data_IF_507354071000
#
_entry.id   IF_507354071000
#
_cell.length_a   1.000
_cell.length_b   1.000
_cell.length_c   1.000
_cell.angle_alpha   90.00
_cell.angle_beta   90.00
_cell.angle_gamma   90.00
#
_symmetry.space_group_name_H-M   'P 1'
#
loop_
_entity.id
_entity.type
_entity.pdbx_description
1 polymer ?
#
# COMPACT_ATOMS: atom_id res chain seq x y z
N UNK A 1 -16.52 -12.10 15.22
CA UNK A 1 -16.59 -12.58 13.53
C UNK A 1 -16.69 -11.10 12.68
N UNK A 2 -15.82 -10.92 11.21
CA UNK A 2 -16.16 -9.68 10.20
C UNK A 2 -17.64 -10.03 9.57
N UNK A 3 -18.20 -9.58 9.37
CA UNK A 3 -19.26 -9.18 9.28
C UNK A 3 -19.47 -8.66 7.50
N UNK A 4 -19.00 -8.23 7.15
CA UNK A 4 -18.54 -7.10 5.82
C UNK A 4 -17.13 -7.05 5.74
N UNK A 5 -16.58 -7.10 4.22
CA UNK A 5 -15.60 -6.78 3.94
C UNK A 5 -15.36 -5.86 2.73
N UNK A 6 -14.67 -4.44 2.17
CA UNK A 6 -14.98 -3.71 1.36
C UNK A 6 -14.65 -4.27 0.12
N UNK A 7 -15.14 -3.99 -0.99
CA UNK A 7 -14.81 -3.80 -2.25
C UNK A 7 -13.29 -3.51 -2.28
N UNK A 8 -12.07 -3.76 -3.32
CA UNK A 8 -11.13 -2.83 -3.51
C UNK A 8 -11.27 -2.29 -4.32
N UNK A 9 -10.82 -0.84 -4.65
CA UNK A 9 -11.16 -0.16 -5.99
C UNK A 9 -9.80 -0.35 -6.51
N UNK A 10 -9.63 -0.37 -7.79
CA UNK A 10 -8.88 -0.22 -9.00
C UNK A 10 -7.15 0.17 -7.94
N UNK A 11 -6.42 -0.41 -8.50
CA UNK A 11 -4.87 0.32 -7.87
C UNK A 11 -4.92 0.29 -6.41
N UNK A 12 -6.47 0.31 -5.28
CA UNK A 12 -5.78 0.48 -4.01
C UNK A 12 -5.09 -0.41 -3.47
N UNK A 13 -4.20 -0.04 -2.31
CA UNK A 13 -3.60 -0.46 -1.54
C UNK A 13 -4.67 -0.96 -0.42
N UNK A 14 -4.15 -2.43 -0.13
CA UNK A 14 -4.10 -2.88 1.15
C UNK A 14 -4.35 -2.19 2.64
N UNK A 15 -3.33 -1.55 2.64
CA UNK A 15 -3.61 -0.57 3.93
C UNK A 15 -4.71 0.28 3.99
N UNK A 16 -5.20 0.82 2.52
CA UNK A 16 -6.25 1.68 2.44
C UNK A 16 -7.68 1.02 2.69
N UNK A 17 -7.62 -0.04 2.14
CA UNK A 17 -8.77 -1.37 2.07
C UNK A 17 -9.09 -1.40 3.64
N UNK A 18 -7.78 -1.61 4.35
CA UNK A 18 -7.93 -2.38 5.97
C UNK A 18 -8.74 -0.58 6.58
N UNK A 19 -7.89 0.34 6.25
CA UNK A 19 -8.74 1.88 6.76
C UNK A 19 -10.29 2.09 6.82
N UNK A 20 -10.33 1.86 5.45
CA UNK A 20 -12.38 2.15 5.09
C UNK A 20 -12.77 0.74 5.95
N UNK A 21 -12.55 -0.45 6.22
CA UNK A 21 -13.25 -0.73 6.57
C UNK A 21 -13.27 -0.94 8.33
N UNK A 22 -12.13 -0.60 8.95
CA UNK A 22 -11.92 0.19 10.04
C UNK A 22 -13.14 0.92 10.48
N UNK A 23 -13.11 2.43 9.68
CA UNK A 23 -14.38 3.66 9.62
C UNK A 23 -15.68 2.50 9.68
N UNK A 24 -16.18 1.82 9.10
CA UNK A 24 -17.26 1.07 9.15
C UNK A 24 -17.80 -0.14 9.77
N UNK A 25 -16.47 -0.58 10.08
CA UNK A 25 -16.70 -1.99 10.85
C UNK A 25 -17.80 -1.77 12.44
N UNK A 26 -17.29 -0.53 13.23
CA UNK A 26 -17.68 -0.27 14.52
C UNK A 26 -16.89 -0.63 15.56
N UNK A 27 -15.74 -0.86 15.00
CA UNK A 27 -14.58 -1.29 15.65
C UNK A 27 -14.11 -0.33 16.80
N UNK A 28 -13.74 -1.21 17.92
CA UNK A 28 -13.49 -0.12 19.35
C UNK A 28 -12.29 0.61 18.95
N UNK A 29 -11.47 0.99 17.54
CA UNK A 29 -10.52 1.06 17.81
C UNK A 29 -9.14 -0.13 17.26
N UNK A 30 -8.29 0.66 16.80
CA UNK A 30 -7.11 0.27 15.94
C UNK A 30 -6.73 -1.31 16.38
N UNK A 31 -6.46 -1.69 17.57
CA UNK A 31 -5.90 -2.53 18.60
C UNK A 31 -7.13 -3.56 18.30
N UNK A 32 -8.41 -3.74 18.23
CA UNK A 32 -9.65 -4.57 18.37
C UNK A 32 -9.29 -4.86 16.97
N UNK A 33 -9.72 -3.83 16.56
CA UNK A 33 -9.36 -4.17 14.67
C UNK A 33 -8.49 -5.45 14.46
N UNK A 34 -6.97 -4.88 14.46
CA UNK A 34 -6.00 -5.60 14.52
C UNK A 34 -5.82 -7.26 15.35
N UNK A 35 -6.38 -7.13 16.33
CA UNK A 35 -6.99 -8.79 16.83
C UNK A 35 -8.20 -9.18 16.02
N UNK A 36 -9.21 -8.89 15.50
CA UNK A 36 -9.63 -9.65 14.52
C UNK A 36 -9.36 -9.96 13.03
N UNK A 37 -8.44 -9.20 12.38
CA UNK A 37 -8.26 -9.22 11.42
C UNK A 37 -6.90 -9.90 11.04
N UNK A 38 -5.97 -10.07 12.20
CA UNK A 38 -4.93 -10.75 12.42
C UNK A 38 -4.44 -11.78 13.81
N UNK A 39 -5.37 -11.82 14.19
CA UNK A 39 -5.14 -12.32 15.95
C UNK A 39 -3.89 -12.09 16.40
N UNK A 40 -3.53 -10.96 16.13
CA UNK A 40 -2.53 -10.47 16.88
C UNK A 40 -3.05 -8.94 16.61
N UNK A 41 -2.34 -8.11 17.84
CA UNK A 41 -2.26 -6.43 18.42
C UNK A 41 -1.12 -5.54 17.92
N UNK A 42 -0.08 -6.43 17.38
CA UNK A 42 1.41 -5.87 17.25
C UNK A 42 1.68 -5.95 15.86
N UNK A 43 0.46 -6.21 14.88
CA UNK A 43 0.87 -6.19 13.42
C UNK A 43 1.12 -4.70 13.28
N UNK A 44 2.20 -4.19 12.80
CA UNK A 44 2.30 -3.18 12.27
C UNK A 44 1.78 -2.65 10.95
N UNK A 45 0.65 -1.46 10.83
CA UNK A 45 0.02 -0.72 9.90
C UNK A 45 0.91 -0.28 8.74
N UNK A 46 2.04 -1.30 8.08
CA UNK A 46 2.77 -0.84 7.32
C UNK A 46 2.28 -0.98 5.49
N UNK A 47 2.42 0.13 4.61
CA UNK A 47 1.96 0.72 3.42
C UNK A 47 2.07 -0.48 2.40
N UNK A 48 3.89 -1.01 2.37
CA UNK A 48 4.54 -1.72 1.24
C UNK A 48 4.31 -3.29 1.22
N UNK A 49 4.90 -3.41 2.30
CA UNK A 49 5.00 -4.83 2.35
C UNK A 49 4.39 -5.49 3.99
N UNK A 50 2.99 -6.01 4.06
CA UNK A 50 2.31 -5.87 4.95
C UNK A 50 2.82 -7.34 5.66
N UNK A 51 2.80 -7.64 7.23
CA UNK A 51 2.44 -9.00 7.40
C UNK A 51 1.34 -9.56 8.04
N UNK A 52 1.33 -10.93 8.38
CA UNK A 52 0.11 -11.64 9.13
C UNK A 52 -0.96 -11.71 7.70
N UNK A 53 -0.28 -11.89 6.53
CA UNK A 53 -1.57 -11.96 5.73
C UNK A 53 -1.98 -13.59 5.40
N UNK A 54 -1.48 -14.76 5.86
CA UNK A 54 -2.25 -16.05 6.27
C UNK A 54 -3.29 -15.70 7.23
N UNK A 55 -3.33 -14.97 8.26
CA UNK A 55 -4.73 -15.10 8.97
C UNK A 55 -5.94 -13.82 9.09
N UNK A 56 -5.13 -12.78 7.55
CA UNK A 56 -6.27 -12.28 7.90
C UNK A 56 -7.04 -13.14 6.69
N UNK A 57 -6.85 -13.80 5.43
CA UNK A 57 -7.10 -14.50 4.28
C UNK A 57 -8.07 -15.60 5.22
N UNK A 58 -7.38 -16.41 6.30
CA UNK A 58 -8.04 -17.11 7.13
C UNK A 58 -9.76 -16.54 7.89
N UNK A 59 -9.44 -15.07 8.22
CA UNK A 59 -10.52 -14.74 8.83
C UNK A 59 -11.61 -14.22 7.68
N UNK A 60 -11.20 -13.79 6.63
CA UNK A 60 -11.91 -13.60 5.58
C UNK A 60 -12.32 -14.26 4.48
N UNK A 61 -11.90 -15.80 5.00
CA UNK A 61 -12.72 -17.57 3.94
C UNK A 61 -13.96 -16.89 3.19
N UNK A 62 -14.95 -16.31 4.47
CA UNK A 62 -15.94 -16.30 3.48
C UNK A 62 -16.07 -15.23 2.14
N UNK A 63 -15.54 -14.18 2.23
CA UNK A 63 -15.17 -13.62 1.48
C UNK A 63 -14.11 -13.90 0.19
N UNK A 64 -13.99 -15.30 -0.21
CA UNK A 64 -13.62 -16.12 -1.20
C UNK A 64 -12.26 -15.23 -1.33
N UNK A 65 -11.32 -14.14 -0.69
CA UNK A 65 -9.83 -13.96 -0.72
C UNK A 65 -8.74 -14.58 -0.83
N UNK A 66 -8.18 -14.74 -2.17
CA UNK A 66 -6.80 -15.45 -2.78
C UNK A 66 -5.97 -14.47 -1.74
N UNK A 67 -5.02 -15.23 -1.11
CA UNK A 67 -3.91 -14.39 -1.01
C UNK A 67 -2.50 -14.13 -1.66
N UNK A 68 -2.56 -14.79 -3.44
CA UNK A 68 -1.52 -14.28 -4.36
C UNK A 68 -2.46 -13.38 -5.25
N UNK A 69 -3.46 -13.07 -4.71
CA UNK A 69 -4.03 -11.65 -5.56
C UNK A 69 -4.26 -10.45 -4.44
N UNK A 70 -4.30 -11.02 -3.31
CA UNK A 70 -3.82 -9.93 -2.49
C UNK A 70 -2.26 -9.51 -2.24
N UNK A 71 -1.29 -9.97 -2.60
CA UNK A 71 0.04 -9.59 -2.75
C UNK A 71 0.19 -9.18 -3.62
N UNK A 72 -0.38 -9.66 -5.43
CA UNK A 72 0.04 -9.18 -6.63
C UNK A 72 -1.12 -8.14 -6.68
N UNK A 73 -2.06 -7.50 -6.15
CA UNK A 73 -2.80 -6.25 -6.38
C UNK A 73 -2.88 -5.42 -5.66
N UNK A 74 -2.76 -5.62 -4.12
CA UNK A 74 -2.81 -4.91 -3.01
C UNK A 74 -1.86 -4.71 -2.23
N UNK A 75 -0.75 -5.25 -2.45
CA UNK A 75 0.86 -4.84 -2.15
C UNK A 75 1.52 -4.18 -3.19
N UNK A 76 3.23 -4.13 -2.64
CA UNK A 76 4.29 -3.29 -3.27
C UNK A 76 4.94 -4.98 -3.19
N UNK A 77 4.40 -5.91 -3.19
CA UNK A 77 5.20 -7.01 -3.25
C UNK A 77 6.17 -6.92 -4.95
N UNK A 78 5.06 -7.07 -5.52
CA UNK A 78 5.72 -7.36 -7.35
C UNK A 78 6.85 -5.75 -7.57
N UNK A 79 6.97 -5.17 -6.87
CA UNK A 79 7.69 -4.17 -7.13
C UNK A 79 9.12 -4.86 -6.79
N UNK A 80 9.05 -5.01 -5.21
CA UNK A 80 10.22 -5.33 -4.15
C UNK A 80 10.52 -6.70 -4.96
N UNK A 81 9.59 -7.87 -5.30
CA UNK A 81 9.96 -8.79 -5.74
C UNK A 81 11.11 -8.69 -7.38
N UNK A 82 11.11 -7.66 -8.29
CA UNK A 82 11.57 -7.28 -9.36
C UNK A 82 13.27 -7.16 -9.22
N UNK A 83 13.70 -7.06 -8.12
CA UNK A 83 14.99 -6.79 -7.52
C UNK A 83 15.35 -7.50 -6.46
N UNK A 84 14.78 -8.55 -6.36
CA UNK A 84 15.52 -9.57 -5.27
C UNK A 84 15.56 -11.45 -6.20
N UNK A 85 16.64 -11.72 -5.35
CA UNK A 85 16.86 -13.16 -5.92
C UNK A 85 15.66 -14.02 -5.65
N UNK A 86 15.52 -14.73 -6.64
CA UNK A 86 14.50 -16.03 -6.11
C UNK A 86 14.39 -16.74 -4.40
N UNK A 87 15.44 -16.65 -4.17
CA UNK A 87 15.51 -17.37 -2.82
C UNK A 87 15.03 -16.11 -1.46
N UNK A 88 15.30 -14.34 -2.00
CA UNK A 88 14.74 -13.63 -1.36
C UNK A 88 13.37 -13.75 -1.72
N UNK A 89 12.91 -13.44 -2.53
CA UNK A 89 11.46 -13.41 -2.97
C UNK A 89 11.01 -14.45 -2.07
N UNK A 90 11.10 -15.67 -1.78
CA UNK A 90 10.37 -16.81 -0.95
C UNK A 90 10.49 -16.33 -0.02
N UNK A 91 11.85 -16.24 0.96
CA UNK A 91 12.00 -15.56 2.12
C UNK A 91 10.98 -14.12 2.54
N UNK A 92 10.65 -13.45 1.74
CA UNK A 92 9.84 -11.94 1.52
C UNK A 92 8.84 -12.56 1.79
N UNK A 93 8.36 -13.39 1.13
CA UNK A 93 6.89 -13.64 0.52
C UNK A 93 6.38 -14.75 1.99
N UNK A 94 7.21 -15.83 2.36
CA UNK A 94 7.13 -16.51 3.49
C UNK A 94 6.80 -15.46 4.69
N UNK A 95 7.54 -14.60 4.98
CA UNK A 95 7.35 -13.71 6.40
C UNK A 95 6.36 -12.26 6.10
N UNK A 96 6.21 -12.26 4.50
CA UNK A 96 4.56 -11.62 4.48
C UNK A 96 3.37 -12.30 5.04
N UNK A 97 3.29 -13.89 4.82
CA UNK A 97 2.43 -14.64 4.96
C UNK A 97 1.93 -14.79 6.64
N UNK A 98 3.51 -14.91 7.56
CA UNK A 98 3.92 -15.09 8.66
C UNK A 98 3.26 -13.86 9.50
N UNK A 99 2.94 -14.00 11.14
CA UNK A 99 3.45 -12.64 11.71
C UNK A 99 4.60 -12.52 11.91
N UNK A 100 5.59 -12.30 10.79
CA UNK A 100 7.11 -11.35 11.49
C UNK A 100 7.14 -9.85 11.29
N UNK A 101 8.12 -9.35 11.55
CA UNK A 101 8.61 -8.20 11.78
C UNK A 101 10.06 -7.96 11.52
N UNK A 102 10.72 -9.09 10.88
CA UNK A 102 11.60 -8.92 9.74
C UNK A 102 11.44 -8.49 8.24
N UNK A 103 10.26 -8.80 7.43
CA UNK A 103 10.66 -7.63 6.07
C UNK A 103 11.12 -6.97 5.59
N UNK A 104 11.05 -6.17 5.97
CA UNK A 104 12.25 -5.26 5.60
C UNK A 104 14.08 -4.95 5.80
N UNK A 105 13.83 -5.51 7.04
CA UNK A 105 15.49 -5.98 7.27
C UNK A 105 16.04 -6.85 6.53
N UNK A 106 14.87 -8.20 5.61
CA UNK A 106 15.38 -9.31 4.80
C UNK A 106 15.44 -8.54 3.47
N UNK A 107 15.01 -6.99 3.20
CA UNK A 107 15.22 -6.34 1.96
C UNK A 107 16.54 -5.21 2.39
N UNK A 108 16.95 -5.23 3.11
CA UNK A 108 18.08 -4.06 3.41
C UNK A 108 17.74 -3.06 3.44
N UNK A 109 16.31 -2.71 4.06
CA UNK A 109 15.41 -1.47 4.05
C UNK A 109 15.24 -1.25 5.70
N UNK A 110 15.78 -0.10 6.13
CA UNK A 110 15.53 -0.08 7.73
C UNK A 110 14.49 0.05 8.22
N UNK A 111 13.82 -0.66 9.25
CA UNK A 111 12.96 -0.93 9.89
C UNK A 111 12.11 -0.30 10.49
N UNK A 112 10.97 0.37 10.13
CA UNK A 112 10.20 1.34 11.16
C UNK A 112 9.00 1.88 10.86
N UNK A 113 8.58 2.66 11.47
CA UNK A 113 6.92 3.05 10.96
C UNK A 113 6.88 4.14 9.65
N UNK A 114 8.08 4.56 8.92
CA UNK A 114 8.48 4.70 7.42
C UNK A 114 9.56 4.79 7.30
N UNK A 115 10.77 4.17 6.69
CA UNK A 115 12.04 4.53 6.30
C UNK A 115 11.83 4.80 4.16
N UNK A 116 12.52 5.39 3.52
CA UNK A 116 12.33 6.10 2.31
C UNK A 116 10.77 5.94 1.75
N UNK A 117 9.92 6.99 2.15
CA UNK A 117 8.55 7.48 1.25
C UNK A 117 8.11 7.60 2.25
N UNK A 118 7.89 8.97 2.81
CA UNK A 118 7.72 8.98 4.54
C UNK A 118 6.20 8.89 4.93
N UNK A 119 5.59 9.10 4.23
CA UNK A 119 3.72 9.11 4.79
C UNK A 119 2.77 8.37 3.37
N UNK A 120 1.81 7.94 3.57
CA UNK A 120 0.73 7.68 2.57
C UNK A 120 0.53 9.43 1.42
N UNK A 121 1.22 8.45 0.66
CA UNK A 121 0.90 9.83 -1.27
C UNK A 121 -0.40 9.51 -1.62
N UNK A 122 -0.40 10.64 -1.87
CA UNK A 122 -1.39 10.89 -2.93
C UNK A 122 -1.74 12.27 -3.80
N UNK A 123 -2.77 11.99 -4.68
CA UNK A 123 -2.76 13.02 -6.00
C UNK A 123 -4.09 13.87 -6.08
N UNK A 124 -4.40 14.79 -5.76
CA UNK A 124 -5.42 15.77 -5.44
C UNK A 124 -6.64 15.68 -6.75
N UNK A 125 -5.93 15.43 -7.83
CA UNK A 125 -6.83 15.67 -8.75
C UNK A 125 -7.11 14.04 -8.86
N UNK A 126 -6.85 12.95 -8.21
CA UNK A 126 -7.43 11.73 -8.16
C UNK A 126 -8.44 11.39 -7.26
N UNK A 127 -8.07 12.43 -6.16
CA UNK A 127 -9.18 12.70 -4.84
C UNK A 127 -10.67 12.96 -5.48
N UNK A 128 -10.27 14.38 -6.15
CA UNK A 128 -11.80 15.03 -7.07
C UNK A 128 -12.29 14.08 -7.75
N UNK A 129 -11.53 13.34 -8.98
CA UNK A 129 -12.37 12.23 -9.70
C UNK A 129 -13.27 11.01 -8.79
N UNK A 130 -12.32 10.67 -7.83
CA UNK A 130 -13.36 9.52 -6.80
C UNK A 130 -13.82 10.08 -5.83
N UNK A 131 -14.07 11.33 -5.91
CA UNK A 131 -15.29 12.34 -5.36
C UNK A 131 -16.25 12.14 -6.33
N UNK A 132 -16.17 12.97 -7.32
CA UNK A 132 -17.01 12.97 -8.73
C UNK A 132 -17.48 11.70 -8.79
N UNK A 133 -17.30 10.40 -9.02
CA UNK A 133 -17.85 9.13 -9.18
C UNK A 133 -18.35 8.97 -8.04
N UNK A 134 -18.66 9.38 -6.67
CA UNK A 134 -19.51 9.34 -5.59
C UNK A 134 -18.45 7.99 -4.82
N UNK A 135 -17.56 7.56 -5.27
CA UNK A 135 -16.75 6.75 -4.19
C UNK A 135 -15.32 7.48 -3.44
N UNK A 136 -15.48 6.54 -1.80
CA UNK A 136 -14.45 7.81 -1.24
C UNK A 136 -12.77 7.44 -1.60
N UNK A 137 -12.20 8.08 -1.41
CA UNK A 137 -10.92 8.68 -1.83
C UNK A 137 -10.61 7.57 -1.32
N UNK A 138 -9.42 7.03 -1.79
CA UNK A 138 -8.50 5.78 -1.32
C UNK A 138 -6.97 5.88 -1.78
N UNK A 139 -6.28 5.13 -1.28
CA UNK A 139 -4.34 5.07 -1.13
C UNK A 139 -4.37 4.41 -2.53
N UNK A 140 -4.13 5.14 -3.62
CA UNK A 140 -3.38 3.95 -4.56
C UNK A 140 -2.02 3.81 -4.39
N UNK A 141 -1.88 2.47 -4.95
CA UNK A 141 -0.53 1.99 -4.90
C UNK A 141 0.91 2.29 -5.27
N UNK A 142 0.56 2.74 -6.76
CA UNK A 142 1.52 3.12 -7.81
C UNK A 142 2.09 4.38 -7.06
N UNK A 143 1.19 5.13 -6.61
CA UNK A 143 1.74 6.35 -5.23
C UNK A 143 2.02 6.21 -4.63
N UNK A 144 2.43 4.89 -3.72
CA UNK A 144 3.05 4.47 -2.54
C UNK A 144 4.70 3.92 -2.89
N UNK A 145 5.06 3.75 -4.08
CA UNK A 145 6.66 3.45 -4.58
C UNK A 145 7.24 4.49 -4.41
N UNK A 146 8.25 4.14 -3.64
CA UNK A 146 9.63 4.71 -3.17
C UNK A 146 10.27 5.71 -4.05
N UNK A 147 10.15 5.49 -5.10
CA UNK A 147 10.99 6.42 -6.27
C UNK A 147 10.02 7.12 -6.98
N UNK A 148 8.66 7.13 -7.32
CA UNK A 148 7.62 7.92 -7.72
C UNK A 148 7.41 8.57 -7.15
N UNK A 149 7.21 9.99 -7.38
CA UNK A 149 6.88 11.00 -6.34
C UNK A 149 6.08 12.43 -7.55
N UNK A 150 5.54 11.91 -8.39
CA UNK A 150 4.69 12.32 -9.63
C UNK A 150 3.25 11.18 -9.46
N UNK A 151 2.26 11.67 -10.00
CA UNK A 151 1.09 11.09 -10.39
C UNK A 151 1.34 11.08 -11.80
N UNK A 152 1.35 9.66 -12.14
CA UNK A 152 1.46 8.94 -14.03
C UNK A 152 0.48 9.37 -14.49
N UNK A 153 -0.84 9.56 -14.06
CA UNK A 153 -2.15 10.23 -14.67
C UNK A 153 -2.58 11.26 -14.55
N UNK A 154 -1.84 12.10 -13.66
CA UNK A 154 -2.49 13.47 -13.59
C UNK A 154 -0.95 14.65 -14.06
N UNK A 155 0.33 14.08 -14.04
CA UNK A 155 1.88 14.49 -14.21
C UNK A 155 1.96 15.69 -13.77
N UNK A 156 1.29 15.29 -12.23
CA UNK A 156 1.73 16.37 -11.21
C UNK A 156 2.46 15.54 -9.69
N UNK A 157 3.11 16.73 -9.10
CA UNK A 157 3.82 15.97 -7.59
C UNK A 157 2.61 15.86 -6.54
N UNK A 158 2.91 14.74 -6.12
CA UNK A 158 2.25 13.74 -5.29
C UNK A 158 2.40 14.30 -3.61
N UNK A 159 1.36 14.16 -2.52
CA UNK A 159 1.18 15.23 -1.85
C UNK A 159 1.21 14.05 -0.73
N UNK A 160 2.08 14.41 0.46
CA UNK A 160 2.30 13.17 1.39
C UNK A 160 0.93 14.02 2.69
N UNK A 161 1.05 12.62 3.37
CA UNK A 161 -0.16 12.92 4.49
C UNK A 161 0.68 13.99 5.48
N UNK A 162 0.59 15.01 5.94
CA UNK A 162 0.99 15.79 7.10
C UNK A 162 1.82 14.63 8.42
N UNK A 163 2.91 14.90 8.72
CA UNK A 163 3.10 14.53 9.70
C UNK A 163 2.87 14.68 11.42
N UNK A 164 2.34 16.49 11.17
CA UNK A 164 2.70 16.67 12.11
C UNK A 164 1.47 16.50 13.02
N UNK A 165 0.32 16.77 12.11
CA UNK A 165 -1.37 16.66 12.88
C UNK A 165 -1.93 15.29 12.45
N UNK A 166 -0.57 14.03 12.33
CA UNK A 166 -1.32 12.53 12.73
C UNK A 166 -0.19 12.09 13.81
N UNK A 167 -0.44 11.81 15.14
CA UNK A 167 0.27 11.18 15.50
C UNK A 167 0.68 9.63 15.09
N UNK A 168 1.39 9.59 14.33
CA UNK A 168 1.44 7.84 13.98
C UNK A 168 2.03 6.61 15.03
N UNK A 169 0.48 6.30 15.10
CA UNK A 169 0.73 5.32 15.94
C UNK A 169 0.72 3.95 14.78
N UNK A 170 2.36 3.41 14.94
CA UNK A 170 2.18 2.43 14.03
C UNK A 170 1.06 1.09 13.75
N UNK A 171 0.34 1.50 14.80
CA UNK A 171 -0.85 0.48 14.50
C UNK A 171 -2.04 0.69 13.70
N UNK A 172 -2.01 2.03 13.15
CA UNK A 172 -2.75 3.03 12.67
C UNK A 172 -2.96 3.06 11.32
N UNK A 173 -4.23 2.65 10.62
CA UNK A 173 -4.69 2.93 9.65
C UNK A 173 -5.68 3.67 8.97
N UNK A 174 -4.49 5.03 8.97
CA UNK A 174 -5.18 6.31 8.02
C UNK A 174 -6.66 6.38 7.34
N UNK A 175 -7.54 6.63 7.38
CA UNK A 175 -9.09 6.63 6.20
C UNK A 175 -8.61 8.09 5.78
N UNK A 176 -7.73 8.06 4.29
CA UNK A 176 -7.38 9.12 3.42
C UNK A 176 -8.09 10.47 3.82
N UNK A 177 -9.80 9.98 3.28
CA UNK A 177 -10.93 10.95 3.52
C UNK A 177 -11.25 11.93 4.81
N UNK A 178 -10.41 11.62 5.94
CA UNK A 178 -10.38 12.30 7.31
C UNK A 178 -9.55 13.32 7.22
N UNK A 179 -8.46 12.84 6.36
CA UNK A 179 -6.80 13.86 6.44
C UNK A 179 -6.92 14.78 5.28
N UNK A 180 -7.96 14.58 4.27
CA UNK A 180 -7.27 16.03 3.28
C UNK A 180 -7.76 17.23 3.89
N UNK A 181 -6.79 18.05 4.04
CA UNK A 181 -7.04 19.41 4.30
C UNK A 181 -6.86 20.67 2.95
N UNK A 182 -7.32 21.56 3.09
CA UNK A 182 -7.48 22.90 2.19
C UNK A 182 -5.78 22.42 1.40
N UNK A 183 -5.60 22.37 0.37
CA UNK A 183 -4.14 22.44 -0.67
C UNK A 183 -4.16 23.98 -0.94
N UNK A 184 -2.70 23.94 -0.35
CA UNK A 184 -2.11 24.75 -1.31
C UNK A 184 -1.85 24.11 -2.26
N UNK A 185 -2.48 24.48 -3.48
CA UNK A 185 -2.11 24.08 -4.77
C UNK A 185 -0.38 24.49 -5.48
N UNK A 186 0.31 23.45 -5.53
CA UNK A 186 1.79 24.12 -6.07
C UNK A 186 1.56 22.47 -7.51
N UNK A 187 0.86 23.60 -8.28
CA UNK A 187 0.49 22.56 -10.24
C UNK A 187 2.40 22.89 -10.35
N UNK A 188 2.77 22.07 -10.03
CA UNK A 188 4.40 22.01 -10.70
C UNK A 188 3.98 20.57 -11.90
N UNK A 189 4.22 20.93 -13.22
CA UNK A 189 4.63 19.83 -13.98
C UNK A 189 6.13 19.17 -13.66
N UNK A 190 5.77 18.27 -14.02
CA UNK A 190 7.41 17.30 -14.02
C UNK A 190 7.76 17.72 -15.56
N UNK A 191 9.54 17.86 -15.85
CA UNK A 191 9.76 16.67 -17.33
C UNK A 191 9.12 15.53 -17.70
N UNK A 192 9.10 15.33 -19.10
CA UNK A 192 8.36 14.46 -19.96
C UNK A 192 9.63 13.18 -19.37
N UNK A 193 10.54 13.50 -19.96
CA UNK A 193 11.58 12.18 -18.63
C UNK A 193 11.02 11.72 -17.51
N UNK A 194 11.01 12.32 -16.46
CA UNK A 194 10.98 11.80 -15.43
C UNK A 194 9.64 11.27 -15.43
N UNK A 195 8.29 11.82 -16.30
CA UNK A 195 7.32 11.04 -16.18
C UNK A 195 7.07 10.20 -16.59
N UNK A 196 7.74 9.69 -17.76
CA UNK A 196 8.43 8.10 -18.31
C UNK A 196 8.75 7.40 -17.78
N UNK A 197 10.07 7.84 -16.97
CA UNK A 197 10.15 7.06 -15.73
C UNK A 197 9.80 6.31 -14.58
N UNK A 198 8.84 7.22 -14.08
CA UNK A 198 7.62 6.93 -13.46
C UNK A 198 6.74 5.59 -14.29
N UNK A 199 6.53 5.98 -15.00
CA UNK A 199 5.12 4.93 -16.02
C UNK A 199 6.18 3.65 -16.16
N UNK A 200 7.65 3.91 -16.01
CA UNK A 200 8.11 2.33 -16.79
C UNK A 200 8.36 1.49 -15.45
N UNK A 201 8.68 2.50 -14.21
CA UNK A 201 8.52 1.50 -12.91
C UNK A 201 6.90 1.39 -12.19
N UNK A 202 6.05 2.15 -12.93
CA UNK A 202 4.51 1.61 -12.65
C UNK A 202 4.37 0.04 -13.43
N UNK A 203 4.91 -0.13 -13.99
CA UNK A 203 4.98 -1.33 -15.01
C UNK A 203 5.35 -2.53 -13.60
N UNK A 204 6.24 -2.41 -12.62
CA UNK A 204 7.14 -3.44 -12.17
C UNK A 204 5.58 -3.78 -10.88
N UNK A 205 4.91 -3.46 -10.98
CA UNK A 205 3.49 -3.56 -10.17
C UNK A 205 2.86 -4.71 -10.16
N UNK A 206 2.97 -5.28 -12.02
CA UNK A 206 1.88 -6.30 -12.86
C UNK A 206 2.86 -7.69 -12.65
N UNK A 207 4.21 -7.51 -11.65
CA UNK A 207 4.96 -8.53 -11.85
C UNK A 207 5.44 -9.09 -12.80
N UNK A 208 7.14 -9.56 -13.07
CA UNK A 208 7.53 -9.97 -13.96
C UNK A 208 7.40 -10.40 -15.24
N UNK A 209 7.50 -9.68 -16.32
CA UNK A 209 8.50 -9.56 -16.96
C UNK A 209 9.59 -9.29 -17.03
N UNK A 210 11.09 -9.89 -16.44
CA UNK A 210 12.07 -9.81 -15.94
C UNK A 210 12.34 -8.95 -17.25
N UNK A 211 13.17 -7.53 -17.18
CA UNK A 211 14.00 -7.29 -18.01
C UNK A 211 15.38 -8.00 -18.21
N UNK A 212 15.89 -9.13 -17.06
CA UNK A 212 16.96 -9.29 -16.84
C UNK A 212 17.01 -11.01 -17.08
N UNK A 213 15.92 -11.86 -17.26
CA UNK A 213 15.57 -12.64 -17.85
C UNK A 213 15.96 -13.45 -19.40
N UNK A 214 16.50 -11.77 -20.39
CA UNK A 214 16.77 -11.71 -21.61
C UNK A 214 18.10 -11.93 -22.22
N UNK A 215 19.15 -12.17 -21.29
CA UNK A 215 20.50 -13.08 -21.18
C UNK A 215 21.29 -13.64 -20.34
N UNK A 216 21.22 -14.85 -20.57
CA UNK A 216 22.09 -15.77 -20.49
C UNK A 216 22.34 -16.65 -21.57
N UNK A 217 23.35 -17.44 -22.32
CA UNK A 217 23.26 -17.59 -23.22
C UNK A 217 23.41 -19.11 -23.44
#
# INVERSE_FOLDING_TARGET
>A
MLYYWPHTYPDEILYSVIARYLKISGSRGPKHLLHNLFDRKSISATLDLPSGLKHLIYNLEMFAKDVEMILADNTLFPYYQSFLTPTKVEKVRHSMLSKSGDIHTLIGINAGIFPAGKSPKYCHLCVKEDKSQNISPYLRRTHQIPSIQICTQHNIYLLELDKSRVHFNKHEFLFLEDHLDQFSLIEQNESIEYLNICKDIEKLLKGKQNPFDADDP
#
